data_IF_020848712285
#
_entry.id   IF_020848712285
#
_cell.length_a   1.000
_cell.length_b   1.000
_cell.length_c   1.000
_cell.angle_alpha   90.00
_cell.angle_beta   90.00
_cell.angle_gamma   90.00
#
_symmetry.space_group_name_H-M   'P 1'
#
loop_
_entity.id
_entity.type
_entity.pdbx_description
1 polymer ?
#
# COMPACT_ATOMS: atom_id res chain seq x y z
N UNK A 1 -23.36 -17.45 46.17
CA UNK A 1 -23.02 -16.32 45.42
C UNK A 1 -21.87 -16.49 44.79
N UNK A 2 -21.16 -17.04 44.99
CA UNK A 2 -19.51 -16.88 44.43
C UNK A 2 -19.89 -17.58 42.75
N UNK A 3 -20.82 -18.84 42.70
CA UNK A 3 -20.66 -19.88 41.76
C UNK A 3 -21.24 -19.09 40.76
N UNK A 4 -22.21 -18.00 41.15
CA UNK A 4 -22.61 -17.35 39.79
C UNK A 4 -21.47 -16.17 39.23
N UNK A 5 -20.86 -15.61 39.84
CA UNK A 5 -20.49 -14.93 39.28
C UNK A 5 -18.83 -15.11 38.38
N UNK A 6 -18.46 -16.75 38.65
CA UNK A 6 -17.03 -17.12 37.60
C UNK A 6 -17.99 -17.76 36.41
N UNK A 7 -19.06 -18.26 36.57
CA UNK A 7 -20.10 -18.73 35.24
C UNK A 7 -20.69 -17.48 34.17
N UNK A 8 -20.98 -15.74 34.86
CA UNK A 8 -21.29 -14.87 34.04
C UNK A 8 -19.90 -14.19 33.91
N UNK A 9 -18.60 -14.69 34.06
CA UNK A 9 -17.40 -13.63 33.89
C UNK A 9 -17.14 -13.67 32.23
N UNK A 10 -17.07 -14.58 31.37
CA UNK A 10 -16.66 -14.64 29.74
C UNK A 10 -18.10 -13.87 29.41
N UNK A 11 -19.28 -14.10 30.10
CA UNK A 11 -20.13 -13.17 29.33
C UNK A 11 -20.37 -11.67 29.48
N UNK A 12 -19.83 -11.30 30.67
CA UNK A 12 -19.65 -9.78 30.88
C UNK A 12 -18.22 -9.30 30.53
N UNK A 13 -17.25 -9.49 30.31
CA UNK A 13 -16.29 -9.49 29.27
C UNK A 13 -16.80 -9.44 27.72
N UNK A 14 -17.48 -9.93 27.33
CA UNK A 14 -17.80 -10.17 25.83
C UNK A 14 -18.59 -8.68 25.60
N UNK A 15 -19.31 -8.34 26.47
CA UNK A 15 -20.10 -7.57 26.46
C UNK A 15 -19.82 -5.94 26.60
N UNK A 16 -18.53 -5.95 27.29
CA UNK A 16 -17.82 -4.64 27.03
C UNK A 16 -17.00 -4.80 26.48
N UNK A 17 -16.46 -5.59 25.93
CA UNK A 17 -14.92 -5.09 24.32
C UNK A 17 -16.17 -4.23 23.60
N UNK A 18 -15.64 -3.03 23.51
CA UNK A 18 -16.15 -2.23 22.58
C UNK A 18 -15.92 -2.76 21.29
N UNK A 19 -17.09 -2.67 19.97
CA UNK A 19 -16.41 -3.22 18.68
C UNK A 19 -14.73 -2.81 18.56
N UNK A 20 -14.02 -3.30 17.26
CA UNK A 20 -13.06 -2.55 17.16
C UNK A 20 -13.15 -1.44 15.94
N UNK A 21 -12.74 -0.46 16.14
CA UNK A 21 -13.01 1.30 15.27
C UNK A 21 -12.83 0.88 13.60
N UNK A 22 -13.89 1.05 12.91
CA UNK A 22 -13.12 1.20 11.56
C UNK A 22 -12.15 1.99 11.43
N UNK A 23 -11.08 1.33 10.84
CA UNK A 23 -10.03 2.36 10.19
C UNK A 23 -10.51 3.32 8.39
N UNK A 24 -10.01 4.29 8.75
CA UNK A 24 -10.15 5.16 7.49
C UNK A 24 -8.34 5.85 7.27
N UNK A 25 -7.98 5.64 6.41
CA UNK A 25 -7.14 5.61 5.48
C UNK A 25 -7.25 7.57 4.69
N UNK A 26 -6.37 8.66 5.18
CA UNK A 26 -7.21 10.13 4.72
C UNK A 26 -6.36 10.34 3.16
N UNK A 27 -7.54 9.50 2.13
CA UNK A 27 -6.92 10.10 0.52
C UNK A 27 -6.13 10.86 0.17
N UNK A 28 -5.45 11.12 -0.74
CA UNK A 28 -4.94 12.60 -1.26
C UNK A 28 -5.92 13.01 -2.16
N UNK A 29 -5.97 14.60 -1.29
CA UNK A 29 -6.83 15.28 -1.96
C UNK A 29 -6.86 16.16 -3.47
N UNK A 30 -7.80 15.76 -4.25
CA UNK A 30 -7.68 16.20 -5.62
C UNK A 30 -7.39 17.58 -5.58
N UNK A 31 -5.81 18.01 -5.91
CA UNK A 31 -5.91 19.42 -6.32
C UNK A 31 -6.61 19.52 -7.81
N UNK A 32 -7.11 20.42 -7.58
CA UNK A 32 -7.59 20.77 -8.93
C UNK A 32 -6.30 22.07 -9.17
N UNK A 33 -5.79 22.54 -10.42
CA UNK A 33 -4.93 22.79 -10.93
C UNK A 33 -5.16 24.48 -10.66
N UNK A 34 -5.86 24.78 -9.48
CA UNK A 34 -5.80 26.99 -9.50
C UNK A 34 -4.38 27.35 -9.85
N UNK A 35 -4.08 27.94 -10.71
CA UNK A 35 -3.15 28.67 -11.18
C UNK A 35 -2.96 29.71 -10.33
N UNK A 36 -2.45 29.79 -9.26
CA UNK A 36 -2.14 30.63 -8.10
C UNK A 36 -1.23 31.73 -8.54
N UNK A 37 -1.90 32.92 -9.47
CA UNK A 37 -0.84 33.50 -9.77
C UNK A 37 -0.44 34.28 -8.40
N UNK A 38 1.18 34.20 -8.25
CA UNK A 38 1.86 34.67 -7.05
C UNK A 38 2.16 35.94 -7.60
N UNK A 39 1.06 36.94 -6.49
CA UNK A 39 1.87 38.26 -6.36
C UNK A 39 3.27 38.39 -5.61
N UNK A 40 3.97 39.10 -6.22
CA UNK A 40 5.16 39.10 -5.96
C UNK A 40 5.70 39.85 -4.49
N UNK A 41 5.54 38.96 -3.57
CA UNK A 41 6.81 39.44 -2.16
C UNK A 41 8.12 39.46 -2.62
N UNK A 42 8.14 40.33 -2.49
CA UNK A 42 10.25 40.32 -2.38
C UNK A 42 10.81 39.55 -1.34
N UNK A 43 10.88 37.87 -1.58
CA UNK A 43 11.60 37.32 -0.10
C UNK A 43 13.02 37.67 -0.60
N UNK A 44 13.45 38.77 0.34
CA UNK A 44 14.97 38.68 0.53
C UNK A 44 15.49 37.66 0.86
N UNK A 45 16.26 37.21 -0.18
CA UNK A 45 17.37 36.14 -0.34
C UNK A 45 18.27 36.39 0.79
N UNK A 46 18.12 35.61 1.39
CA UNK A 46 19.66 35.63 2.65
C UNK A 46 20.11 34.81 2.50
N UNK A 47 21.36 34.76 1.72
CA UNK A 47 22.16 33.64 0.81
C UNK A 47 22.28 32.81 2.45
N UNK A 48 21.93 32.12 2.84
CA UNK A 48 22.68 30.85 3.81
C UNK A 48 23.68 30.29 3.38
N UNK A 49 25.14 30.89 4.01
CA UNK A 49 25.96 30.20 3.69
C UNK A 49 25.98 28.82 4.49
N UNK A 50 26.18 27.96 3.42
CA UNK A 50 26.42 26.79 4.03
C UNK A 50 27.69 26.70 4.51
N UNK A 51 28.12 26.23 6.06
CA UNK A 51 28.89 25.89 6.69
C UNK A 51 28.82 24.57 7.20
N UNK A 52 30.06 23.99 7.78
CA UNK A 52 30.30 22.42 8.40
C UNK A 52 29.11 21.97 9.32
N UNK A 53 29.02 23.23 9.97
CA UNK A 53 28.08 23.47 11.28
C UNK A 53 26.48 23.08 10.77
N UNK A 54 26.22 24.23 9.75
CA UNK A 54 24.92 23.46 9.48
C UNK A 54 24.52 22.28 8.49
N UNK A 55 25.54 21.80 7.68
CA UNK A 55 25.64 20.70 7.30
C UNK A 55 25.35 19.81 8.53
N UNK A 56 26.26 19.22 9.51
CA UNK A 56 25.88 18.83 10.32
C UNK A 56 24.72 18.67 11.27
N UNK A 57 24.36 19.94 11.41
CA UNK A 57 22.43 20.38 11.73
C UNK A 57 21.61 20.08 10.91
N UNK A 58 22.03 19.81 9.80
CA UNK A 58 20.82 18.51 8.63
C UNK A 58 20.76 17.21 9.05
N UNK A 59 22.17 16.65 9.09
CA UNK A 59 22.26 15.61 9.49
C UNK A 59 21.78 14.89 10.51
N UNK A 60 22.08 15.78 11.69
CA UNK A 60 21.31 15.37 12.80
C UNK A 60 19.94 15.47 12.53
N UNK A 61 19.30 16.71 12.00
CA UNK A 61 17.73 16.49 11.80
C UNK A 61 16.96 15.11 11.18
N UNK A 62 17.78 14.61 9.78
CA UNK A 62 17.46 13.73 9.77
C UNK A 62 17.57 12.12 10.51
N UNK A 63 18.33 12.07 11.32
CA UNK A 63 18.76 10.82 12.17
C UNK A 63 17.64 11.13 13.44
N UNK A 64 17.21 12.69 13.37
CA UNK A 64 16.05 12.07 14.30
C UNK A 64 15.05 11.40 13.68
N UNK A 65 14.49 12.47 12.39
CA UNK A 65 13.43 11.95 11.91
C UNK A 65 13.49 10.61 11.42
N UNK A 66 14.70 9.94 11.30
CA UNK A 66 14.57 8.39 10.89
C UNK A 66 14.27 7.48 12.62
N UNK A 67 15.05 7.96 13.38
CA UNK A 67 14.53 7.68 14.51
C UNK A 67 13.14 7.40 14.86
N UNK A 68 12.50 8.98 14.81
CA UNK A 68 11.11 8.83 15.05
C UNK A 68 10.28 7.62 14.23
N UNK A 69 10.47 7.49 12.49
CA UNK A 69 10.05 6.84 11.65
C UNK A 69 9.91 5.23 12.53
N UNK A 70 11.42 4.73 12.83
CA UNK A 70 11.59 3.66 13.52
C UNK A 70 10.83 2.99 14.33
N UNK A 71 9.91 3.76 15.10
CA UNK A 71 9.01 3.72 16.01
C UNK A 71 7.16 2.79 15.41
N UNK A 72 7.58 3.51 14.31
CA UNK A 72 6.71 3.18 13.52
C UNK A 72 6.67 1.36 12.74
N UNK A 73 7.87 1.04 12.71
CA UNK A 73 8.36 0.39 11.88
C UNK A 73 8.85 -1.59 12.92
N UNK A 74 8.36 -2.58 12.18
CA UNK A 74 8.69 -3.74 12.82
C UNK A 74 9.19 -4.62 12.28
N UNK A 75 9.85 -5.70 12.41
CA UNK A 75 10.01 -7.12 11.98
C UNK A 75 9.54 -7.73 12.14
N UNK A 76 8.75 -8.61 10.94
CA UNK A 76 7.59 -9.73 11.29
C UNK A 76 8.47 -10.84 10.31
N UNK A 77 8.38 -12.13 11.25
CA UNK A 77 8.71 -13.07 11.40
C UNK A 77 7.42 -14.65 10.80
N UNK A 78 7.62 -15.26 9.69
CA UNK A 78 6.69 -16.46 9.87
C UNK A 78 7.54 -17.94 9.86
N UNK A 79 6.82 -19.14 10.68
CA UNK A 79 7.47 -20.26 10.71
C UNK A 79 6.19 -21.21 10.53
N UNK A 80 6.46 -22.21 9.89
CA UNK A 80 5.47 -23.23 9.80
C UNK A 80 5.66 -24.51 11.10
N UNK A 81 6.66 -24.34 11.82
CA UNK A 81 6.83 -25.19 13.40
C UNK A 81 7.09 -23.93 13.96
N UNK A 82 7.14 -24.49 15.82
CA UNK A 82 8.11 -23.30 16.92
C UNK A 82 9.18 -24.16 16.63
N UNK A 83 9.81 -25.70 16.17
CA UNK A 83 11.20 -25.66 16.10
C UNK A 83 11.93 -25.05 14.75
N UNK A 84 11.25 -24.43 13.58
CA UNK A 84 11.66 -23.77 12.67
C UNK A 84 11.87 -22.23 13.18
N UNK A 85 10.95 -21.98 13.85
CA UNK A 85 11.05 -20.57 14.73
C UNK A 85 12.20 -20.50 15.14
N UNK A 86 12.56 -21.50 16.13
CA UNK A 86 13.49 -21.19 16.79
C UNK A 86 14.80 -21.13 16.12
N UNK A 87 15.02 -21.90 15.32
CA UNK A 87 15.89 -22.23 14.48
C UNK A 87 16.02 -21.10 13.71
N UNK A 88 15.00 -20.02 12.82
CA UNK A 88 15.13 -18.91 12.01
C UNK A 88 15.73 -17.79 12.88
N UNK A 89 15.57 -18.12 14.05
CA UNK A 89 15.73 -16.87 14.69
C UNK A 89 17.34 -16.51 14.43
N UNK A 90 17.93 -16.84 14.06
CA UNK A 90 19.32 -17.15 13.36
C UNK A 90 19.68 -16.47 12.10
N UNK A 91 18.79 -16.94 11.36
CA UNK A 91 18.38 -16.86 9.54
C UNK A 91 17.52 -15.62 9.75
N UNK A 92 17.75 -14.24 9.61
CA UNK A 92 17.26 -13.20 9.48
C UNK A 92 16.64 -12.92 7.90
N UNK A 93 17.02 -13.75 6.67
CA UNK A 93 16.47 -13.66 5.31
C UNK A 93 15.03 -13.97 5.50
N UNK A 94 14.31 -14.73 6.25
CA UNK A 94 12.77 -15.08 6.89
C UNK A 94 11.72 -14.70 7.38
N UNK A 95 12.20 -12.80 7.61
CA UNK A 95 11.57 -11.93 8.14
C UNK A 95 11.66 -10.55 7.25
N UNK A 96 10.93 -10.33 7.52
CA UNK A 96 10.80 -8.72 6.49
C UNK A 96 9.61 -7.47 7.69
N UNK A 97 10.41 -6.38 7.19
CA UNK A 97 9.85 -4.92 7.89
C UNK A 97 8.41 -4.98 7.14
N UNK A 98 7.78 -4.31 8.52
CA UNK A 98 6.46 -3.79 8.61
C UNK A 98 5.90 -2.47 8.94
N UNK A 99 5.13 -2.26 8.59
CA UNK A 99 4.84 -0.42 8.90
C UNK A 99 3.46 -0.58 9.93
N UNK A 100 3.43 0.01 10.98
CA UNK A 100 2.67 0.33 11.89
C UNK A 100 1.36 1.07 10.99
N UNK A 101 -0.11 0.31 10.99
CA UNK A 101 -0.10 1.54 9.72
C UNK A 101 -1.77 1.97 10.26
N UNK A 102 -2.59 1.15 11.86
CA UNK A 102 -3.59 1.62 12.35
C UNK A 102 -3.43 1.06 13.84
N UNK A 103 -4.05 1.60 14.96
CA UNK A 103 -4.60 0.82 16.41
C UNK A 103 -6.03 0.99 16.42
N UNK A 104 -6.94 -0.24 16.12
CA UNK A 104 -8.35 -0.05 16.07
C UNK A 104 -9.55 0.11 17.24
N UNK A 105 -8.43 -0.11 18.53
CA UNK A 105 -8.52 -0.21 20.02
C UNK A 105 -8.20 -1.26 20.14
N UNK A 106 -8.60 -2.60 19.43
CA UNK A 106 -8.19 -4.46 19.96
C UNK A 106 -6.92 -4.61 19.46
N UNK A 107 -6.81 -4.54 18.11
CA UNK A 107 -5.69 -4.62 17.25
C UNK A 107 -4.61 -3.29 16.65
N UNK A 108 -3.55 -4.26 17.24
CA UNK A 108 -2.11 -3.06 16.25
C UNK A 108 -1.90 -3.59 14.99
N UNK A 109 -2.55 -2.72 13.77
CA UNK A 109 -2.58 -3.42 12.46
C UNK A 109 -1.31 -2.83 11.60
N UNK A 110 -0.62 -3.99 11.11
CA UNK A 110 0.98 -3.61 10.54
C UNK A 110 0.78 -3.78 8.94
N UNK A 111 0.79 -3.26 8.15
CA UNK A 111 1.35 -3.45 6.62
C UNK A 111 2.43 -3.63 6.53
N UNK A 112 2.67 -4.71 5.39
CA UNK A 112 3.98 -5.45 5.00
C UNK A 112 3.78 -6.12 3.62
N UNK A 113 5.17 -7.04 3.21
CA UNK A 113 4.72 -7.97 1.87
C UNK A 113 4.17 -8.99 2.48
N UNK A 114 4.15 -9.78 1.41
CA UNK A 114 3.88 -11.15 1.69
C UNK A 114 5.27 -11.89 2.45
N UNK A 115 4.94 -12.64 3.45
CA UNK A 115 6.18 -13.72 3.81
C UNK A 115 6.87 -14.77 3.51
N UNK A 116 8.17 -14.99 3.18
CA UNK A 116 8.91 -15.47 2.51
C UNK A 116 8.41 -17.02 2.96
N UNK A 117 8.14 -17.33 3.82
CA UNK A 117 7.51 -18.69 4.47
C UNK A 117 5.92 -18.73 4.16
N UNK A 118 6.12 -19.59 3.01
CA UNK A 118 4.49 -20.28 2.75
C UNK A 118 3.95 -20.92 3.64
N UNK A 119 2.51 -20.77 3.44
CA UNK A 119 1.78 -21.04 4.80
C UNK A 119 1.86 -20.83 6.51
N UNK A 120 2.87 -20.02 6.25
CA UNK A 120 3.11 -19.69 8.15
C UNK A 120 1.97 -20.02 8.95
N UNK A 121 2.36 -20.98 10.10
CA UNK A 121 0.93 -21.43 10.88
C UNK A 121 1.40 -20.08 12.57
N UNK A 122 3.13 -20.15 12.55
CA UNK A 122 3.43 -18.86 13.53
C UNK A 122 3.71 -17.88 12.98
N UNK A 123 3.45 -16.62 13.38
CA UNK A 123 3.63 -15.03 12.68
C UNK A 123 3.93 -14.69 14.17
N UNK A 124 4.86 -14.40 14.12
CA UNK A 124 5.26 -13.00 15.43
C UNK A 124 5.89 -12.20 15.01
N UNK A 125 5.75 -10.82 15.27
CA UNK A 125 6.03 -9.56 15.55
C UNK A 125 7.29 -8.74 16.59
N UNK A 126 8.02 -8.68 15.89
CA UNK A 126 9.36 -8.46 16.99
C UNK A 126 9.20 -6.57 16.75
N UNK A 127 9.19 -5.88 18.07
CA UNK A 127 9.40 -4.57 18.50
C UNK A 127 10.65 -3.94 18.62
N UNK A 128 11.04 -2.83 18.55
CA UNK A 128 12.07 -2.24 18.81
C UNK A 128 11.90 -2.45 20.79
N UNK A 129 13.95 -3.12 21.27
CA UNK A 129 14.19 -3.72 22.29
C UNK A 129 13.66 -5.22 22.09
N UNK A 130 13.43 -5.73 21.23
CA UNK A 130 13.70 -7.32 20.71
C UNK A 130 12.06 -8.09 21.89
N UNK A 131 11.16 -6.90 22.07
CA UNK A 131 10.18 -7.21 22.50
C UNK A 131 9.05 -8.28 21.23
N UNK A 132 9.00 -9.55 21.54
CA UNK A 132 7.93 -9.98 20.71
C UNK A 132 6.85 -10.45 21.05
N UNK A 133 5.37 -10.42 20.12
CA UNK A 133 4.01 -10.58 20.25
C UNK A 133 3.78 -12.13 19.07
N UNK A 134 2.75 -12.63 19.48
CA UNK A 134 2.33 -13.46 18.67
C UNK A 134 1.26 -12.50 17.17
N UNK A 135 1.04 -12.73 15.88
CA UNK A 135 0.42 -12.14 15.14
C UNK A 135 -0.12 -12.88 14.45
N UNK A 136 -1.35 -12.43 13.77
CA UNK A 136 -1.81 -13.05 12.69
C UNK A 136 -2.37 -12.54 11.53
N UNK A 137 -2.59 -13.12 10.18
CA UNK A 137 -2.43 -12.39 8.92
C UNK A 137 -3.78 -12.19 9.14
N UNK A 138 -4.60 -10.69 9.09
CA UNK A 138 -5.97 -10.40 9.17
C UNK A 138 -6.51 -10.26 7.63
N UNK A 139 -5.82 -9.95 6.17
CA UNK A 139 -5.74 -10.04 4.95
C UNK A 139 -4.70 -9.94 4.10
N UNK A 140 -4.99 -10.48 2.82
CA UNK A 140 -4.16 -9.98 1.80
C UNK A 140 -4.36 -9.47 0.32
N UNK A 141 -3.45 -8.69 -0.36
CA UNK A 141 -3.73 -8.58 -1.55
C UNK A 141 -2.66 -9.33 -2.69
N UNK A 142 -3.19 -10.27 -3.05
CA UNK A 142 -2.08 -11.07 -3.76
C UNK A 142 -1.46 -10.11 -5.30
N UNK A 143 -2.35 -9.10 -5.69
CA UNK A 143 -2.26 -8.32 -6.62
C UNK A 143 -0.88 -7.38 -6.52
N UNK A 144 -0.75 -6.95 -5.34
CA UNK A 144 0.26 -5.56 -5.15
C UNK A 144 1.03 -6.71 -4.51
N UNK A 145 1.20 -7.79 -3.37
CA UNK A 145 1.93 -8.61 -2.58
C UNK A 145 1.89 -7.77 -0.61
N UNK A 146 0.86 -7.54 -0.71
CA UNK A 146 0.56 -6.95 0.71
C UNK A 146 0.02 -7.26 1.54
N UNK A 147 0.15 -7.55 2.62
CA UNK A 147 -0.53 -8.01 3.35
C UNK A 147 -0.64 -7.54 4.66
N UNK A 148 -1.77 -7.08 5.58
CA UNK A 148 -2.15 -6.75 7.08
C UNK A 148 -1.75 -7.69 7.82
N UNK A 149 -1.11 -7.64 8.75
CA UNK A 149 -0.96 -8.30 10.00
C UNK A 149 -1.43 -7.81 11.22
N UNK A 150 -1.91 -8.36 12.36
CA UNK A 150 -2.42 -8.07 13.37
C UNK A 150 -2.38 -8.36 14.79
N UNK A 151 -1.37 -7.57 15.72
CA UNK A 151 -1.08 -8.17 16.91
C UNK A 151 -2.24 -7.69 17.47
N UNK A 152 -2.57 -8.59 18.76
CA UNK A 152 -4.06 -8.32 19.80
C UNK A 152 -3.52 -7.18 21.23
N UNK A 153 -3.58 -6.06 20.90
CA UNK A 153 -3.16 -5.13 21.73
C UNK A 153 -2.74 -5.22 23.10
N UNK A 154 -3.88 -6.24 23.97
CA UNK A 154 -3.36 -7.02 25.00
C UNK A 154 -2.66 -7.49 25.22
N UNK A 155 -1.87 -7.95 24.29
CA UNK A 155 -0.69 -8.91 23.98
C UNK A 155 0.47 -7.77 23.92
N UNK A 156 0.38 -6.63 23.70
CA UNK A 156 1.30 -5.94 23.75
C UNK A 156 1.60 -5.48 25.40
N UNK A 157 3.01 -5.43 25.61
CA UNK A 157 3.13 -4.35 27.29
C UNK A 157 3.44 -3.36 26.94
N UNK A 158 3.03 -2.45 28.25
CA UNK A 158 2.75 -1.14 27.90
C UNK A 158 4.09 -0.42 27.86
N UNK A 159 5.63 -1.01 28.45
CA UNK A 159 6.66 -0.41 27.95
C UNK A 159 6.71 -0.67 26.70
N UNK A 160 6.65 -1.77 25.76
CA UNK A 160 6.65 -1.40 24.32
C UNK A 160 5.38 -0.51 23.80
N UNK A 161 4.33 -0.76 24.24
CA UNK A 161 3.21 1.04 23.77
C UNK A 161 3.80 1.98 23.73
N UNK A 162 4.35 2.34 24.57
CA UNK A 162 5.23 3.53 24.71
C UNK A 162 6.34 3.90 23.90
N UNK A 163 7.20 2.85 23.05
CA UNK A 163 7.76 3.09 22.30
C UNK A 163 7.29 2.96 20.94
N UNK A 164 6.51 2.50 20.86
CA UNK A 164 5.82 2.85 19.07
C UNK A 164 5.28 3.91 18.69
N UNK A 165 4.66 4.01 17.65
CA UNK A 165 3.88 4.87 16.57
C UNK A 165 3.09 4.43 15.12
N UNK A 166 1.73 5.18 15.45
CA UNK A 166 1.48 4.19 14.21
C UNK A 166 2.20 5.44 12.57
N UNK A 167 2.46 5.17 11.86
CA UNK A 167 3.37 5.58 10.85
C UNK A 167 2.19 6.91 10.49
N UNK A 168 3.11 7.79 9.93
CA UNK A 168 2.24 9.46 9.27
C UNK A 168 2.39 9.09 7.69
N UNK A 169 1.04 8.81 7.01
CA UNK A 169 1.00 8.31 5.22
C UNK A 169 0.76 10.14 4.76
N UNK A 170 1.88 10.02 4.38
CA UNK A 170 1.95 10.97 3.02
C UNK A 170 1.46 11.08 1.80
N UNK A 171 1.98 11.57 0.85
CA UNK A 171 1.54 11.59 -0.62
C UNK A 171 2.75 11.53 -1.42
N UNK A 172 2.53 10.48 -2.35
CA UNK A 172 3.24 10.03 -3.40
C UNK A 172 3.66 10.95 -4.81
N UNK A 173 2.72 11.65 -5.07
CA UNK A 173 2.26 11.78 -6.65
C UNK A 173 2.82 13.32 -5.98
N UNK A 174 3.37 14.15 -5.56
CA UNK A 174 4.61 15.69 -5.03
C UNK A 174 5.84 14.92 -4.93
N UNK A 175 6.42 14.02 -5.42
CA UNK A 175 7.61 13.32 -5.07
C UNK A 175 8.01 13.38 -6.07
N UNK A 176 9.05 14.33 -6.59
CA UNK A 176 10.10 14.83 -7.98
C UNK A 176 11.50 14.13 -7.80
N UNK A 177 11.77 13.89 -8.49
CA UNK A 177 13.50 13.36 -9.02
C UNK A 177 14.42 14.30 -8.01
N UNK A 178 15.26 14.11 -7.76
CA UNK A 178 16.46 14.77 -6.62
C UNK A 178 16.07 15.08 -5.55
N UNK A 179 14.44 14.70 -4.97
CA UNK A 179 14.04 15.06 -3.11
C UNK A 179 14.64 13.49 -2.91
N UNK A 180 15.13 14.04 -1.29
CA UNK A 180 15.36 13.76 -0.66
C UNK A 180 15.11 12.64 0.49
N UNK A 181 15.32 11.25 0.16
CA UNK A 181 14.37 10.17 0.85
C UNK A 181 15.19 9.57 1.64
N UNK A 182 14.64 8.85 3.16
CA UNK A 182 14.87 7.70 3.86
C UNK A 182 14.05 6.63 3.58
N UNK A 183 14.82 5.49 2.97
CA UNK A 183 14.40 4.30 3.34
C UNK A 183 14.80 3.87 4.80
N UNK A 184 13.37 2.80 5.33
CA UNK A 184 13.46 2.43 6.73
C UNK A 184 12.75 1.15 7.05
N UNK A 185 13.80 0.10 7.16
CA UNK A 185 13.27 -1.65 6.97
C UNK A 185 14.40 -2.31 6.90
N UNK A 186 14.54 -3.62 6.49
CA UNK A 186 15.91 -4.57 6.39
C UNK A 186 15.58 -4.52 4.89
N UNK A 187 16.85 -3.64 4.56
CA UNK A 187 17.10 -3.22 3.51
C UNK A 187 18.37 -4.20 2.61
N UNK A 188 18.78 -4.88 3.22
CA UNK A 188 20.17 -6.19 3.07
C UNK A 188 19.86 -7.52 3.51
N UNK A 189 18.48 -7.50 4.12
CA UNK A 189 18.20 -8.89 4.23
C UNK A 189 18.26 -8.92 6.38
N UNK A 190 19.15 -8.22 6.75
CA UNK A 190 19.63 -8.30 7.95
C UNK A 190 18.48 -6.87 9.16
N UNK A 191 19.25 -6.68 9.96
CA UNK A 191 18.65 -5.47 11.12
C UNK A 191 18.13 -4.36 10.13
N UNK A 192 17.17 -4.25 10.89
CA UNK A 192 16.26 -2.64 10.67
C UNK A 192 16.95 -1.47 10.65
N UNK A 193 17.41 -0.96 9.64
CA UNK A 193 18.39 -0.16 9.24
C UNK A 193 17.20 1.40 8.73
N UNK A 194 18.18 2.90 8.69
CA UNK A 194 18.02 4.02 7.90
C UNK A 194 19.04 4.21 7.17
N UNK A 195 18.70 4.28 5.71
CA UNK A 195 19.72 4.59 5.27
C UNK A 195 18.84 6.07 4.24
N UNK A 196 19.74 6.74 3.46
CA UNK A 196 19.68 8.25 2.98
C UNK A 196 19.84 8.00 1.63
N UNK A 197 18.76 8.80 0.78
CA UNK A 197 19.49 8.80 -0.87
C UNK A 197 18.52 9.68 -1.59
N UNK A 198 18.46 9.87 -2.59
CA UNK A 198 17.58 10.70 -3.23
C UNK A 198 16.32 9.65 -4.33
N UNK A 199 15.51 10.75 -4.73
CA UNK A 199 14.44 10.04 -5.78
C UNK A 199 14.94 9.79 -6.90
N UNK A 200 15.37 8.83 -7.59
CA UNK A 200 15.61 8.73 -8.92
C UNK A 200 14.86 8.91 -10.11
N UNK A 201 13.82 8.66 -9.80
CA UNK A 201 12.18 8.73 -10.51
C UNK A 201 11.23 8.78 -9.77
N UNK A 202 10.15 9.32 -9.64
CA UNK A 202 8.80 9.26 -9.02
C UNK A 202 7.60 9.01 -10.01
N UNK A 203 8.02 8.85 -11.40
CA UNK A 203 6.88 9.42 -12.75
C UNK A 203 6.92 7.79 -13.13
N UNK A 204 7.19 6.53 -12.68
CA UNK A 204 6.93 5.57 -12.93
C UNK A 204 5.83 4.64 -13.09
N UNK A 205 4.92 4.25 -13.37
CA UNK A 205 3.71 3.64 -13.19
C UNK A 205 4.00 1.97 -13.99
N UNK A 206 3.41 0.68 -12.67
CA UNK A 206 3.34 0.14 -13.11
C UNK A 206 1.65 -0.65 -13.73
N UNK A 207 1.28 -1.08 -14.31
CA UNK A 207 -0.03 -1.45 -15.11
C UNK A 207 -0.11 -2.96 -14.19
N UNK A 208 -1.18 -3.01 -13.36
CA UNK A 208 -1.74 -4.29 -12.83
C UNK A 208 -3.23 -4.20 -13.44
N UNK A 209 -3.81 -5.95 -13.32
CA UNK A 209 -4.97 -5.84 -13.39
C UNK A 209 -5.68 -4.73 -12.32
N UNK A 210 -7.08 -3.97 -13.21
CA UNK A 210 -7.66 -3.78 -12.44
C UNK A 210 -6.94 -1.98 -11.86
N UNK A 211 -5.67 -1.73 -12.04
CA UNK A 211 -5.25 -0.47 -11.89
C UNK A 211 -3.77 0.01 -12.72
N UNK A 212 -3.57 0.97 -12.25
CA UNK A 212 -2.04 1.51 -12.25
C UNK A 212 -1.77 2.12 -10.76
N UNK A 213 -0.36 1.37 -10.73
CA UNK A 213 0.83 2.19 -9.11
C UNK A 213 1.67 2.66 -9.82
N UNK A 214 1.78 4.12 -9.03
CA UNK A 214 3.38 4.73 -9.05
C UNK A 214 4.26 4.01 -8.32
N UNK A 215 5.27 4.07 -9.16
CA UNK A 215 6.78 3.28 -8.48
C UNK A 215 7.49 4.68 -7.74
N UNK A 216 8.50 4.32 -7.32
CA UNK A 216 9.30 5.36 -6.66
C UNK A 216 10.85 4.31 -6.75
N UNK A 217 11.60 4.85 -7.34
CA UNK A 217 13.13 4.50 -7.57
C UNK A 217 14.05 5.36 -6.96
N UNK A 218 14.97 5.22 -6.40
CA UNK A 218 16.11 5.38 -5.28
C UNK A 218 16.90 5.20 -5.78
N UNK A 219 18.15 6.27 -5.53
CA UNK A 219 20.14 5.87 -5.26
C UNK A 219 20.14 5.42 -3.97
N UNK A 220 19.55 4.73 -3.58
CA UNK A 220 19.59 3.69 -2.14
C UNK A 220 19.79 2.35 -2.42
N UNK A 221 21.31 2.00 -1.83
CA UNK A 221 21.50 0.71 -2.08
C UNK A 221 20.42 -0.43 -1.60
N UNK A 222 20.48 -1.66 -1.90
CA UNK A 222 19.60 -2.74 -0.94
C UNK A 222 19.62 -3.53 -1.57
N UNK A 223 19.17 -4.99 -1.16
CA UNK A 223 18.85 -6.00 -1.89
C UNK A 223 17.48 -6.16 -2.49
N UNK A 224 17.32 -6.96 -3.20
CA UNK A 224 15.74 -7.41 -4.00
C UNK A 224 14.66 -8.12 -2.82
N UNK A 225 15.31 -8.51 -1.84
CA UNK A 225 14.20 -8.93 -0.79
C UNK A 225 14.45 -7.68 0.40
N UNK A 226 14.51 -6.50 -0.06
CA UNK A 226 14.60 -5.73 0.77
C UNK A 226 12.97 -4.87 1.03
N UNK A 227 12.71 -4.77 2.44
CA UNK A 227 11.98 -4.33 2.50
C UNK A 227 11.12 -3.44 3.82
N UNK A 228 10.22 -2.42 4.11
CA UNK A 228 10.38 -1.11 4.38
C UNK A 228 9.32 -0.46 4.20
N UNK A 229 10.13 0.76 4.45
CA UNK A 229 9.12 2.19 4.05
C UNK A 229 10.13 3.51 2.98
N UNK A 230 9.43 3.94 2.28
CA UNK A 230 10.42 5.03 2.12
C UNK A 230 9.30 6.36 2.96
N UNK A 231 10.44 7.21 3.25
CA UNK A 231 9.69 8.35 3.74
C UNK A 231 10.87 9.59 3.57
N UNK A 232 9.72 11.04 3.44
CA UNK A 232 10.47 12.26 3.29
C UNK A 232 10.85 12.52 4.28
N UNK A 233 11.98 13.92 3.79
CA UNK A 233 12.54 14.48 5.09
C UNK A 233 11.36 15.28 5.98
N UNK A 234 10.47 15.13 6.07
CA UNK A 234 9.28 15.14 7.33
C UNK A 234 8.95 13.92 7.95
N UNK A 235 9.51 12.94 7.69
CA UNK A 235 9.12 11.56 8.12
C UNK A 235 7.51 10.65 7.50
N UNK A 236 7.04 11.60 7.05
CA UNK A 236 5.93 11.30 6.44
C UNK A 236 6.60 9.81 5.17
N UNK A 237 5.80 8.80 5.47
CA UNK A 237 5.66 7.76 4.45
C UNK A 237 5.25 8.10 2.80
N UNK A 238 6.33 8.28 1.71
CA UNK A 238 5.50 7.98 0.10
C UNK A 238 5.92 6.94 -0.18
N UNK A 239 6.49 5.70 0.11
CA UNK A 239 6.13 4.49 -0.28
C UNK A 239 6.24 3.48 0.44
N UNK A 240 5.79 2.19 -0.05
CA UNK A 240 6.33 0.52 0.37
C UNK A 240 7.56 -0.10 -0.43
N UNK A 241 8.46 -0.20 0.51
CA UNK A 241 9.58 -1.17 -0.13
C UNK A 241 8.95 -2.45 -0.63
N UNK A 242 8.89 -1.90 -2.19
CA UNK A 242 8.81 -3.49 -3.03
C UNK A 242 9.63 -3.59 -4.12
N UNK A 243 10.53 -4.20 -4.28
CA UNK A 243 12.26 -4.08 -4.77
C UNK A 243 11.87 -4.40 -6.21
N UNK A 244 10.54 -5.55 -6.21
CA UNK A 244 10.04 -6.08 -7.48
C UNK A 244 9.29 -5.48 -8.43
N UNK A 245 8.65 -4.09 -8.25
CA UNK A 245 8.32 -3.06 -9.02
C UNK A 245 9.33 -2.29 -10.07
N UNK A 246 10.44 -2.53 -9.53
CA UNK A 246 11.81 -2.13 -10.99
C UNK A 246 11.68 -3.08 -11.70
N UNK A 247 12.14 -2.33 -12.97
CA UNK A 247 11.48 -2.83 -14.14
C UNK A 247 13.43 -2.65 -15.22
N UNK A 248 14.03 -2.00 -14.65
CA UNK A 248 15.53 -1.65 -14.96
C UNK A 248 16.41 -2.81 -14.73
N UNK A 249 17.58 -3.18 -15.09
CA UNK A 249 18.34 -4.03 -14.41
C UNK A 249 19.14 -3.56 -13.61
N UNK A 250 18.95 -2.36 -12.04
CA UNK A 250 19.77 -2.05 -11.42
C UNK A 250 18.84 -2.86 -9.92
N UNK A 251 19.33 -4.09 -9.50
CA UNK A 251 18.34 -4.96 -8.57
C UNK A 251 19.33 -4.69 -7.20
N UNK A 252 19.99 -3.79 -7.07
CA UNK A 252 21.12 -3.32 -5.98
C UNK A 252 20.01 -2.25 -5.81
N UNK A 253 19.52 -1.35 -5.92
CA UNK A 253 18.91 -0.37 -5.22
C UNK A 253 17.50 -0.64 -4.83
N UNK A 254 16.74 0.01 -3.63
CA UNK A 254 15.33 0.26 -3.39
C UNK A 254 14.56 1.05 -4.46
N UNK A 255 13.47 0.31 -4.69
CA UNK A 255 12.54 0.93 -5.30
C UNK A 255 10.71 0.62 -4.30
N UNK A 256 9.49 1.21 -4.57
CA UNK A 256 8.72 0.84 -3.77
C UNK A 256 7.43 1.01 -4.61
N UNK A 257 6.40 0.90 -4.26
CA UNK A 257 4.95 1.25 -4.71
C UNK A 257 4.90 3.08 -3.83
N UNK A 258 4.61 4.00 -4.74
CA UNK A 258 3.94 5.14 -4.40
C UNK A 258 2.59 4.50 -3.40
N UNK A 259 2.62 5.49 -2.11
CA UNK A 259 1.47 5.63 -1.28
C UNK A 259 0.13 5.71 -1.44
N UNK A 260 0.06 6.94 -2.29
CA UNK A 260 -1.22 7.57 -2.89
C UNK A 260 -1.78 6.33 -3.75
N UNK A 261 -1.74 5.52 -4.06
CA UNK A 261 -2.06 4.80 -4.81
C UNK A 261 -2.60 3.29 -4.42
N UNK A 262 -2.26 3.11 -3.08
CA UNK A 262 -2.32 2.07 -2.27
C UNK A 262 -3.24 2.35 -0.64
N UNK A 263 -3.71 3.61 -0.61
CA UNK A 263 -4.14 4.52 0.16
C UNK A 263 -5.66 3.37 0.39
N UNK A 264 -6.39 3.07 -0.63
CA UNK A 264 -7.71 2.06 -0.64
C UNK A 264 -7.55 0.70 0.08
N UNK A 265 -6.35 0.42 -0.66
CA UNK A 265 -5.94 -1.23 -0.49
C UNK A 265 -5.58 -1.28 0.78
N UNK A 266 -5.05 -0.50 1.65
CA UNK A 266 -4.39 -0.30 2.67
C UNK A 266 -5.80 -0.33 3.92
N UNK A 267 -6.48 0.74 3.77
CA UNK A 267 -7.92 0.73 4.08
C UNK A 267 -8.78 -0.38 4.54
N UNK A 268 -9.30 -0.94 3.38
CA UNK A 268 -9.52 -2.39 2.69
C UNK A 268 -9.04 -3.49 3.75
N UNK A 269 -8.02 -3.73 3.57
CA UNK A 269 -7.04 -4.82 4.08
C UNK A 269 -6.89 -4.86 5.41
N UNK A 270 -6.81 -3.29 6.17
CA UNK A 270 -6.57 -2.91 7.95
C UNK A 270 -8.26 -2.94 8.32
N UNK A 271 -9.90 -3.22 7.73
CA UNK A 271 -10.40 -3.39 8.00
C UNK A 271 -10.88 -5.03 7.68
N UNK A 272 -10.07 -5.72 7.44
CA UNK A 272 -10.58 -7.12 7.12
C UNK A 272 -11.16 -7.46 5.49
N UNK A 273 -11.40 -6.56 4.91
CA UNK A 273 -11.73 -6.60 3.60
C UNK A 273 -10.96 -7.02 2.46
N UNK A 274 -11.21 -7.78 1.29
CA UNK A 274 -10.70 -8.42 0.33
C UNK A 274 -10.78 -6.87 -0.95
N UNK A 275 -9.78 -6.80 -1.51
CA UNK A 275 -9.41 -5.67 -2.71
C UNK A 275 -10.63 -6.32 -3.64
N UNK A 276 -11.78 -5.55 -4.33
CA UNK A 276 -12.74 -5.82 -5.48
C UNK A 276 -11.58 -6.02 -6.39
N UNK A 277 -11.80 -6.77 -7.10
CA UNK A 277 -11.12 -7.35 -8.55
C UNK A 277 -12.46 -7.34 -9.66
N UNK A 278 -11.92 -7.22 -10.86
CA UNK A 278 -12.74 -7.57 -12.16
C UNK A 278 -11.78 -8.23 -12.72
N UNK A 279 -9.98 -8.25 -12.75
CA UNK A 279 -9.58 -8.28 -13.70
C UNK A 279 -8.94 -7.74 -14.86
N UNK A 280 -9.30 -6.94 -14.97
CA UNK A 280 -8.70 -6.12 -16.38
C UNK A 280 -7.74 -5.25 -16.46
N UNK A 281 -6.65 -5.53 -17.45
CA UNK A 281 -5.70 -4.70 -18.02
C UNK A 281 -6.35 -3.88 -18.72
N UNK A 282 -5.82 -2.29 -18.81
CA UNK A 282 -6.83 -1.03 -19.84
C UNK A 282 -5.96 -0.41 -19.73
N UNK A 283 -5.82 0.39 -20.61
CA UNK A 283 -5.28 2.00 -20.74
C UNK A 283 -6.35 3.03 -21.48
N UNK A 284 -6.58 4.55 -20.25
CA UNK A 284 -7.44 5.49 -20.74
C UNK A 284 -7.14 5.52 -22.15
N UNK A 285 -8.01 5.55 -23.17
CA UNK A 285 -8.39 6.09 -24.36
C UNK A 285 -8.06 7.62 -24.69
N UNK A 286 -7.11 7.73 -24.68
CA UNK A 286 -6.09 9.18 -24.98
C UNK A 286 -6.74 10.19 -26.57
N UNK A 287 -6.79 11.49 -26.30
CA UNK A 287 -7.13 12.28 -27.02
C UNK A 287 -7.07 12.05 -28.45
N UNK A 288 -5.70 11.25 -29.02
CA UNK A 288 -5.52 10.99 -30.11
C UNK A 288 -6.20 9.49 -30.89
N UNK A 289 -6.71 9.02 -29.70
CA UNK A 289 -7.48 7.16 -29.56
C UNK A 289 -8.76 7.57 -30.10
N UNK A 290 -9.18 9.15 -29.72
CA UNK A 290 -10.65 9.83 -29.74
C UNK A 290 -10.55 10.43 -31.22
N UNK A 291 -9.68 10.57 -31.48
CA UNK A 291 -9.56 11.07 -33.00
C UNK A 291 -9.70 10.65 -34.30
N UNK A 292 -9.44 9.62 -33.75
CA UNK A 292 -9.64 8.17 -34.64
C UNK A 292 -10.85 7.67 -34.57
N UNK A 293 -11.64 7.85 -33.90
CA UNK A 293 -13.32 7.80 -33.73
C UNK A 293 -13.25 6.66 -32.39
N UNK A 294 -12.26 6.06 -32.03
CA UNK A 294 -12.72 5.13 -30.71
C UNK A 294 -13.05 6.11 -29.12
N UNK A 295 -14.19 5.78 -28.51
CA UNK A 295 -15.17 5.96 -27.38
C UNK A 295 -14.18 6.66 -26.05
N UNK A 296 -14.52 7.29 -26.00
CA UNK A 296 -13.79 7.65 -24.10
C UNK A 296 -14.30 6.60 -22.76
N UNK A 297 -13.13 6.66 -22.60
CA UNK A 297 -13.12 5.22 -21.29
C UNK A 297 -12.16 4.91 -21.43
N UNK A 298 -11.90 3.09 -20.88
CA UNK A 298 -10.43 2.43 -20.60
C UNK A 298 -10.89 1.37 -21.62
N UNK A 299 -9.99 1.53 -22.70
CA UNK A 299 -9.70 0.07 -23.62
C UNK A 299 -9.34 -0.62 -22.64
N UNK A 300 -9.49 -2.48 -22.75
CA UNK A 300 -9.43 -3.32 -22.72
C UNK A 300 -8.44 -3.98 -23.10
N UNK A 301 -7.47 -3.95 -23.13
CA UNK A 301 -5.74 -4.61 -23.30
C UNK A 301 -6.26 -5.86 -22.88
N UNK A 302 -5.99 -6.51 -22.07
CA UNK A 302 -6.27 -7.69 -21.29
C UNK A 302 -7.15 -8.35 -20.63
N UNK A 303 -7.95 -9.31 -20.25
CA UNK A 303 -8.29 -9.55 -19.29
C UNK A 303 -7.73 -11.19 -18.74
N UNK A 304 -7.39 -11.08 -17.27
CA UNK A 304 -6.86 -12.05 -16.42
C UNK A 304 -7.71 -13.61 -17.12
N UNK A 305 -7.37 -14.68 -16.60
CA UNK A 305 -7.90 -16.03 -17.25
C UNK A 305 -8.39 -16.26 -15.56
N UNK A 306 -9.92 -16.75 -15.53
CA UNK A 306 -10.32 -17.31 -14.83
C UNK A 306 -11.34 -15.81 -13.89
N UNK A 307 -10.81 -14.71 -14.57
CA UNK A 307 -10.96 -13.13 -13.60
C UNK A 307 -12.77 -13.32 -14.06
N UNK A 308 -13.66 -12.31 -13.26
CA UNK A 308 -14.44 -12.28 -13.28
C UNK A 308 -15.16 -11.48 -14.37
N UNK A 309 -14.09 -10.29 -14.87
CA UNK A 309 -14.29 -9.48 -15.92
C UNK A 309 -14.34 -10.98 -17.39
N UNK A 310 -13.61 -11.97 -17.73
CA UNK A 310 -13.89 -13.06 -18.13
C UNK A 310 -14.99 -13.52 -18.44
N UNK A 311 -15.65 -14.00 -16.89
CA UNK A 311 -16.47 -14.94 -16.88
C UNK A 311 -17.54 -13.96 -17.38
N UNK A 312 -17.91 -12.83 -17.29
CA UNK A 312 -19.01 -11.75 -17.68
C UNK A 312 -18.76 -11.79 -19.10
N UNK A 313 -17.38 -12.04 -20.37
CA UNK A 313 -17.70 -11.98 -21.59
C UNK A 313 -16.60 -10.70 -21.98
N UNK A 314 -16.26 -9.66 -21.22
CA UNK A 314 -15.47 -8.34 -21.25
C UNK A 314 -14.10 -9.54 -22.13
N UNK A 315 -13.62 -8.62 -22.83
CA UNK A 315 -12.39 -9.22 -23.40
C UNK A 315 -11.68 -8.03 -24.36
N UNK A 316 -10.42 -8.11 -24.83
CA UNK A 316 -9.29 -7.35 -25.31
C UNK A 316 -10.29 -6.77 -26.20
N UNK A 317 -10.16 -5.35 -26.73
CA UNK A 317 -10.80 -4.44 -27.34
C UNK A 317 -11.80 -3.64 -27.16
N UNK A 318 -12.36 -4.23 -25.89
CA UNK A 318 -13.55 -3.94 -24.71
C UNK A 318 -13.12 -2.33 -24.70
N UNK A 319 -14.42 -1.18 -24.71
CA UNK A 319 -14.12 -0.17 -23.86
C UNK A 319 -15.25 -0.09 -22.90
N UNK A 320 -14.88 0.03 -21.72
CA UNK A 320 -15.53 0.39 -20.71
C UNK A 320 -15.76 1.57 -20.23
N UNK A 321 -17.16 2.14 -20.26
CA UNK A 321 -17.67 3.55 -19.98
C UNK A 321 -18.50 3.36 -18.95
N UNK A 322 -19.00 2.73 -18.36
CA UNK A 322 -19.95 2.69 -16.79
C UNK A 322 -19.39 1.85 -16.46
N UNK A 323 -19.35 1.70 -14.94
CA UNK A 323 -19.34 0.62 -13.86
C UNK A 323 -20.43 1.12 -12.60
N UNK A 324 -21.15 0.19 -12.83
CA UNK A 324 -22.02 0.23 -11.22
C UNK A 324 -23.07 1.83 -11.79
N UNK A 325 -23.44 2.48 -12.44
CA UNK A 325 -24.42 3.45 -13.20
C UNK A 325 -23.33 4.87 -12.67
N UNK A 326 -21.88 4.87 -12.66
CA UNK A 326 -20.77 5.65 -12.81
C UNK A 326 -20.19 5.69 -13.79
N UNK A 327 -20.07 6.59 -14.79
CA UNK A 327 -19.61 7.36 -15.72
C UNK A 327 -17.88 6.96 -15.66
N UNK A 328 -17.11 5.90 -16.38
CA UNK A 328 -15.66 6.11 -16.73
C UNK A 328 -15.18 6.31 -17.75
N UNK A 329 -14.41 7.59 -17.39
CA UNK A 329 -14.06 8.81 -18.27
C UNK A 329 -12.60 8.28 -18.60
N UNK A 330 -11.75 7.79 -17.60
CA UNK A 330 -10.53 7.16 -17.35
C UNK A 330 -10.26 5.83 -16.31
N UNK A 331 -8.53 5.40 -16.55
CA UNK A 331 -8.68 4.33 -15.79
C UNK A 331 -8.23 5.31 -14.41
N UNK A 332 -8.17 5.87 -13.55
CA UNK A 332 -8.31 6.09 -12.27
C UNK A 332 -9.59 6.48 -11.74
N UNK A 333 -10.68 6.53 -12.72
CA UNK A 333 -12.20 6.35 -12.44
C UNK A 333 -12.32 5.75 -12.60
N UNK A 334 -12.21 4.36 -12.92
CA UNK A 334 -12.21 3.26 -13.03
C UNK A 334 -11.60 2.49 -12.11
N UNK A 335 -10.47 2.57 -11.42
CA UNK A 335 -10.03 2.15 -10.06
C UNK A 335 -10.69 2.54 -9.11
N UNK A 336 -10.92 3.64 -8.70
CA UNK A 336 -11.72 4.50 -7.66
C UNK A 336 -13.00 4.25 -7.71
N UNK A 337 -14.23 4.27 -8.70
CA UNK A 337 -15.23 2.88 -8.69
C UNK A 337 -15.17 1.55 -8.54
N UNK A 338 -14.02 1.05 -8.87
CA UNK A 338 -14.43 -0.59 -8.42
C UNK A 338 -13.72 -0.66 -7.06
N UNK A 339 -13.11 0.28 -6.69
CA UNK A 339 -12.49 0.21 -4.85
C UNK A 339 -13.73 0.61 -4.11
N UNK A 340 -14.36 0.81 -4.47
CA UNK A 340 -16.32 1.14 -3.89
C UNK A 340 -16.71 0.39 -3.87
N UNK A 341 -16.64 -0.85 -4.67
CA UNK A 341 -17.58 -2.13 -4.99
C UNK A 341 -17.27 -3.07 -3.90
N UNK A 342 -18.50 -3.72 -3.22
CA UNK A 342 -17.54 -5.01 -2.58
C UNK A 342 -17.55 -6.37 -2.92
N UNK A 343 -16.27 -7.24 -2.62
CA UNK A 343 -16.71 -8.63 -3.51
C UNK A 343 -18.24 -8.90 -3.09
N UNK A 344 -18.20 -9.47 -3.93
CA UNK A 344 -19.59 -10.86 -4.05
C UNK A 344 -20.72 -9.76 -5.12
N UNK A 345 -20.94 -8.22 -4.93
CA UNK A 345 -21.78 -7.80 -5.45
C UNK A 345 -21.64 -8.15 -6.94
N UNK A 346 -23.07 -7.69 -7.42
CA UNK A 346 -23.58 -8.06 -8.61
C UNK A 346 -23.73 -6.45 -9.15
N UNK A 347 -22.66 -6.37 -10.25
CA UNK A 347 -22.91 -5.03 -10.84
C UNK A 347 -22.83 -4.94 -12.20
N UNK A 348 -23.26 -3.78 -12.95
CA UNK A 348 -23.53 -3.82 -14.59
C UNK A 348 -22.58 -2.89 -15.14
N UNK A 349 -21.70 -3.46 -15.58
CA UNK A 349 -20.44 -2.89 -16.78
C UNK A 349 -21.13 -2.50 -17.95
N UNK A 350 -21.34 -1.32 -17.74
CA UNK A 350 -21.32 -0.92 -19.41
C UNK A 350 -20.49 -0.38 -20.55
N UNK A 351 -20.29 -0.95 -21.85
CA UNK A 351 -19.09 -0.77 -22.86
C UNK A 351 -19.62 -0.53 -24.23
N UNK A 352 -18.27 -0.80 -24.82
CA UNK A 352 -18.70 -0.68 -26.37
C UNK A 352 -17.91 -1.52 -27.06
N UNK A 353 -18.08 -2.26 -27.99
CA UNK A 353 -17.18 -3.18 -28.72
C UNK A 353 -17.19 -2.90 -30.39
N UNK A 354 -16.29 -3.00 -30.44
CA UNK A 354 -15.75 -2.81 -32.37
C UNK A 354 -16.91 -4.09 -32.77
N UNK A 355 -17.57 -3.56 -34.02
CA UNK A 355 -18.23 -4.75 -34.65
C UNK A 355 -17.32 -4.66 -35.77
N UNK A 356 -18.04 -5.57 -36.72
CA UNK A 356 -17.41 -6.14 -37.76
C UNK A 356 -17.22 -5.40 -38.89
N UNK A 357 -18.22 -3.76 -39.09
CA UNK A 357 -18.29 -2.58 -39.80
C UNK A 357 -17.26 -1.83 -39.19
N UNK A 358 -16.74 -1.90 -38.20
CA UNK A 358 -15.86 -0.67 -37.93
C UNK A 358 -16.57 0.03 -36.60
N UNK A 359 -17.84 0.26 -36.81
CA UNK A 359 -18.52 1.17 -35.85
C UNK A 359 -18.45 0.27 -34.32
N UNK A 360 -18.77 0.88 -33.01
CA UNK A 360 -18.88 0.65 -31.86
C UNK A 360 -20.00 0.42 -31.43
N UNK A 361 -20.37 -0.49 -30.75
CA UNK A 361 -21.72 -0.85 -30.29
C UNK A 361 -22.01 -0.87 -29.06
N UNK A 362 -22.88 -0.26 -28.38
CA UNK A 362 -23.08 -0.35 -26.95
C UNK A 362 -23.28 -2.18 -26.32
N UNK A 363 -22.42 -2.57 -25.40
CA UNK A 363 -22.49 -3.65 -24.84
C UNK A 363 -22.49 -3.78 -23.53
N UNK A 364 -23.77 -4.47 -22.77
CA UNK A 364 -23.79 -4.81 -21.11
C UNK A 364 -23.18 -6.45 -20.62
N UNK A 365 -22.63 -6.17 -19.43
CA UNK A 365 -21.83 -6.86 -18.69
C UNK A 365 -22.24 -6.93 -17.28
N UNK A 366 -22.81 -8.21 -17.09
CA UNK A 366 -23.16 -8.44 -15.54
C UNK A 366 -22.15 -9.42 -15.14
N UNK A 367 -21.40 -8.46 -14.14
CA UNK A 367 -20.12 -8.92 -13.24
C UNK A 367 -20.44 -9.01 -11.58
N UNK A 368 -20.11 -10.43 -11.29
CA UNK A 368 -19.96 -10.56 -9.92
C UNK A 368 -18.60 -10.23 -9.40
N UNK A 369 -18.43 -9.23 -8.99
CA UNK A 369 -17.01 -8.39 -8.26
C UNK A 369 -16.29 -9.89 -7.72
N UNK A 370 -15.55 -9.89 -7.74
CA UNK A 370 -14.10 -11.25 -7.05
C UNK A 370 -12.94 -10.33 -6.24
N UNK A 371 -12.21 -11.33 -5.75
CA UNK A 371 -10.63 -10.90 -5.19
C UNK A 371 -10.08 -11.72 -5.66
N UNK A 372 -8.48 -11.23 -5.79
CA UNK A 372 -7.56 -11.96 -6.47
C UNK A 372 -7.11 -12.49 -5.22
N UNK A 373 -6.96 -14.50 -5.07
CA UNK A 373 -6.34 -15.22 -4.24
C UNK A 373 -5.05 -15.09 -4.48
#
# INVERSE_FOLDING_TARGET
>A
ACFTFFACKPWVEKRFEEDPTEVTIPQDEQREEEQTQQEGEQVQEQKTVLTTETYQEMLNNLKQVSGEVRKSVVEIQGAVTEEEFSKDQEDKDKSISGMIVADNGQELLILAGELPVKDAKIIRVTFSGDSQCDATMKSRDAGLGLCVYAVQRKNIADDVWTQIETATLGGSKVVSEGDTVIAVGKLYGCDTIAEYGVIESGENYLDKADGQYQTIYTDVAGEISGSGILVNIRGEVIGIINTSVRTDEQTDKISGYGISDIKDVIELLSNGKNVPYLGVSGVEVSSEMQGQGIPQGVYVKEVDAGSPAMAAGIQSGDIITNIADTDIINLLGYHNTLMKQNVGDKILVRGKRQGTGGEYVDIDFGVTVGYKQ
#
